data_IF_108215480837
#
_entry.id   IF_108215480837
#
_cell.length_a   1.000
_cell.length_b   1.000
_cell.length_c   1.000
_cell.angle_alpha   90.00
_cell.angle_beta   90.00
_cell.angle_gamma   90.00
#
_symmetry.space_group_name_H-M   'P 1'
#
loop_
_entity.id
_entity.type
_entity.pdbx_description
1 polymer ?
#
# COMPACT_ATOMS: atom_id res chain seq x y z
N UNK A 1 -1.68 -6.34 46.32
CA UNK A 1 -3.16 -6.28 46.13
C UNK A 1 -2.92 -5.86 44.40
N UNK A 2 -3.75 -6.71 43.19
CA UNK A 2 -3.59 -6.39 42.47
C UNK A 2 -4.74 -5.33 41.92
N UNK A 3 -4.14 -4.37 41.75
CA UNK A 3 -5.23 -3.10 40.98
C UNK A 3 -5.91 -4.52 39.89
N UNK A 4 -7.19 -3.72 39.61
CA UNK A 4 -8.47 -4.16 38.74
C UNK A 4 -7.92 -3.75 37.57
N UNK A 5 -7.02 -4.70 36.78
CA UNK A 5 -6.78 -4.37 35.43
C UNK A 5 -7.96 -4.28 34.78
N UNK A 6 -8.41 -2.56 34.74
CA UNK A 6 -9.66 -2.13 33.83
C UNK A 6 -9.54 -2.98 32.83
N UNK A 7 -10.86 -3.45 32.42
CA UNK A 7 -11.24 -4.24 30.99
C UNK A 7 -10.29 -3.55 29.39
N UNK A 8 -9.42 -5.06 29.21
CA UNK A 8 -8.75 -3.94 28.33
C UNK A 8 -9.40 -3.44 27.10
N UNK A 9 -10.28 -4.04 26.49
CA UNK A 9 -11.26 -3.78 25.39
C UNK A 9 -12.20 -2.50 25.72
N UNK A 10 -12.05 -1.73 26.68
CA UNK A 10 -12.62 -0.34 27.70
C UNK A 10 -11.52 0.75 27.37
N UNK A 11 -10.42 0.38 27.85
CA UNK A 11 -9.25 1.09 27.23
C UNK A 11 -8.37 1.12 26.72
N UNK A 12 -8.77 0.02 25.02
CA UNK A 12 -8.53 0.49 24.23
C UNK A 12 -9.54 1.24 23.55
N UNK A 13 -10.84 1.39 23.51
CA UNK A 13 -11.90 1.83 22.93
C UNK A 13 -11.86 3.21 23.16
N UNK A 14 -10.98 3.38 24.37
CA UNK A 14 -10.93 5.19 24.63
C UNK A 14 -9.64 5.28 24.17
N UNK A 15 -8.63 4.66 24.10
CA UNK A 15 -7.53 5.28 23.26
C UNK A 15 -7.58 5.28 21.64
N UNK A 16 -8.52 4.25 21.20
CA UNK A 16 -8.65 4.37 19.63
C UNK A 16 -9.61 5.61 19.47
N UNK A 17 -10.20 6.46 20.60
CA UNK A 17 -11.37 7.05 20.50
C UNK A 17 -10.40 8.80 20.22
N UNK A 18 -9.22 8.28 21.02
CA UNK A 18 -8.21 9.62 21.14
C UNK A 18 -7.25 9.70 20.24
N UNK A 19 -7.16 8.61 19.22
CA UNK A 19 -6.40 8.60 18.45
C UNK A 19 -6.46 9.52 17.00
N UNK A 20 -5.47 10.53 16.90
CA UNK A 20 -6.04 11.69 15.84
C UNK A 20 -5.53 11.12 14.60
N UNK A 21 -6.53 10.47 13.69
CA UNK A 21 -6.31 9.56 12.31
C UNK A 21 -5.77 10.62 11.45
N UNK A 22 -5.55 12.51 11.60
CA UNK A 22 -5.03 13.27 10.94
C UNK A 22 -3.48 12.60 10.66
N UNK A 23 -2.99 12.17 11.61
CA UNK A 23 -1.69 11.99 11.77
C UNK A 23 -1.47 10.06 11.46
N UNK A 24 -1.60 9.78 10.32
CA UNK A 24 -1.67 9.04 9.49
C UNK A 24 -2.04 9.11 8.25
N UNK A 25 -1.61 10.49 7.79
CA UNK A 25 -1.09 10.58 6.57
C UNK A 25 0.42 11.35 6.45
N UNK A 26 0.91 10.66 5.47
CA UNK A 26 2.35 11.15 5.38
C UNK A 26 2.49 12.87 5.66
N UNK A 27 3.30 12.80 6.39
CA UNK A 27 3.91 14.32 6.90
C UNK A 27 4.35 14.77 5.03
N UNK A 28 4.03 16.15 4.53
CA UNK A 28 4.65 16.94 3.65
C UNK A 28 6.29 16.31 2.82
N UNK A 29 7.01 16.26 4.02
CA UNK A 29 8.30 16.11 4.31
C UNK A 29 8.61 14.41 4.69
N UNK A 30 8.10 13.18 4.50
CA UNK A 30 8.38 11.87 4.40
C UNK A 30 9.06 11.43 3.33
N UNK A 31 10.37 11.09 4.05
CA UNK A 31 11.26 10.62 2.51
C UNK A 31 10.58 9.25 2.22
N UNK A 32 10.23 8.66 2.80
CA UNK A 32 9.59 7.23 2.43
C UNK A 32 8.35 7.16 1.26
N UNK A 33 7.35 8.37 1.73
CA UNK A 33 5.92 8.37 1.22
C UNK A 33 6.65 9.19 -0.36
N UNK A 34 7.28 10.03 -0.05
CA UNK A 34 7.86 10.78 -1.39
C UNK A 34 8.84 10.05 -2.66
N UNK A 35 9.24 9.28 -1.88
CA UNK A 35 10.24 7.74 -2.76
C UNK A 35 9.54 7.15 -3.05
N UNK A 36 8.09 6.67 -3.05
CA UNK A 36 7.50 5.68 -2.86
C UNK A 36 8.00 4.48 -2.38
N UNK A 37 8.71 4.58 -1.59
CA UNK A 37 9.30 3.34 -0.54
C UNK A 37 8.01 2.86 -0.44
N UNK A 38 7.40 3.34 0.73
CA UNK A 38 6.84 2.80 1.67
C UNK A 38 5.49 1.95 1.15
N UNK A 39 4.91 3.24 -0.15
CA UNK A 39 3.74 2.60 -1.48
C UNK A 39 4.16 1.55 -1.58
N UNK A 40 5.78 0.93 -2.22
CA UNK A 40 6.19 -0.01 -2.81
C UNK A 40 6.35 -1.13 -1.67
N UNK A 41 6.38 -1.00 -0.28
CA UNK A 41 5.93 -1.71 0.65
C UNK A 41 5.18 -2.43 1.41
N UNK A 42 3.95 -1.62 0.85
CA UNK A 42 2.58 -1.94 0.98
C UNK A 42 1.97 -2.26 0.03
N UNK A 43 2.43 -2.58 -1.38
CA UNK A 43 1.73 -3.25 -2.02
C UNK A 43 2.35 -4.89 -1.67
N UNK A 44 2.67 -5.22 -0.58
CA UNK A 44 3.02 -6.43 -0.20
C UNK A 44 1.99 -7.19 1.09
N UNK A 45 1.57 -6.02 1.41
CA UNK A 45 1.13 -5.76 2.77
C UNK A 45 -0.68 -6.07 2.44
N UNK A 46 -1.72 -5.19 1.77
CA UNK A 46 -2.81 -5.13 1.37
C UNK A 46 -3.05 -5.86 0.26
N UNK A 47 -4.71 -5.90 0.35
CA UNK A 47 -5.61 -6.24 -0.58
C UNK A 47 -5.85 -4.88 -1.47
N UNK A 48 -6.38 -4.99 -2.59
CA UNK A 48 -6.96 -3.84 -3.54
C UNK A 48 -8.04 -4.48 -3.92
N UNK A 49 -9.28 -3.37 -4.21
CA UNK A 49 -10.13 -3.00 -5.10
C UNK A 49 -10.23 -2.45 -5.70
N UNK A 50 -10.00 -2.36 -7.13
CA UNK A 50 -10.46 -1.64 -8.27
C UNK A 50 -11.63 -2.12 -9.27
N UNK A 51 -12.37 -0.78 -8.97
CA UNK A 51 -13.43 -0.90 -9.84
C UNK A 51 -14.50 -2.07 -9.60
N UNK A 52 -14.49 -2.76 -8.14
CA UNK A 52 -15.26 -3.87 -7.72
C UNK A 52 -14.39 -4.77 -7.46
N UNK A 53 -13.24 -4.84 -8.59
CA UNK A 53 -12.48 -6.52 -9.06
C UNK A 53 -11.58 -6.60 -7.53
N UNK A 54 -11.50 -7.66 -7.11
CA UNK A 54 -10.28 -7.97 -6.01
C UNK A 54 -9.10 -8.16 -5.99
N UNK A 55 -8.37 -7.57 -6.23
CA UNK A 55 -6.80 -8.02 -6.07
C UNK A 55 -6.32 -8.22 -4.89
N UNK A 56 -5.68 -9.90 -4.68
CA UNK A 56 -5.56 -10.32 -3.47
C UNK A 56 -4.15 -9.98 -2.91
N UNK A 57 -3.32 -9.81 -2.00
CA UNK A 57 -1.81 -9.58 -1.84
C UNK A 57 -1.14 -10.74 -2.54
N UNK A 58 -1.86 -12.15 -2.59
CA UNK A 58 -1.03 -13.25 -3.75
C UNK A 58 -1.22 -12.71 -5.04
N UNK A 59 -2.01 -12.34 -5.54
CA UNK A 59 -1.87 -11.97 -7.04
C UNK A 59 -1.19 -10.84 -6.98
N UNK A 60 -1.13 -9.79 -6.46
CA UNK A 60 -0.37 -8.86 -6.72
C UNK A 60 1.10 -8.63 -6.63
N UNK A 61 1.89 -10.01 -5.84
CA UNK A 61 3.25 -10.38 -6.05
C UNK A 61 3.49 -10.55 -7.51
N UNK A 62 2.38 -11.75 -8.45
CA UNK A 62 2.97 -11.44 -9.94
C UNK A 62 2.25 -10.54 -10.78
N UNK A 63 1.86 -9.68 -9.84
CA UNK A 63 1.61 -8.49 -10.75
C UNK A 63 3.21 -7.32 -10.45
N UNK A 64 3.45 -7.55 -9.39
CA UNK A 64 4.56 -6.89 -9.44
C UNK A 64 5.86 -6.96 -10.09
N UNK A 65 5.91 -8.08 -10.00
CA UNK A 65 7.18 -9.24 -10.77
C UNK A 65 6.54 -8.89 -12.71
N UNK A 66 5.71 -8.91 -12.66
CA UNK A 66 5.20 -8.29 -14.34
C UNK A 66 5.64 -6.94 -14.95
N UNK A 67 5.61 -5.91 -13.72
CA UNK A 67 5.55 -4.45 -13.69
C UNK A 67 7.16 -4.53 -13.14
N UNK A 68 7.78 -5.23 -13.16
CA UNK A 68 9.48 -5.10 -13.17
C UNK A 68 10.04 -5.02 -14.37
N UNK A 69 9.11 -6.59 -14.86
CA UNK A 69 10.09 -6.82 -16.08
C UNK A 69 9.79 -6.09 -17.46
N UNK A 70 8.20 -5.23 -17.05
CA UNK A 70 8.00 -3.94 -18.16
C UNK A 70 9.02 -2.98 -17.74
N UNK A 71 8.94 -2.53 -17.18
CA UNK A 71 9.67 -1.08 -16.50
C UNK A 71 11.22 -1.50 -17.03
N UNK A 72 11.84 -2.38 -16.87
CA UNK A 72 13.10 -3.51 -17.11
C UNK A 72 13.37 -2.71 -19.14
N UNK A 73 12.07 -3.53 -19.72
CA UNK A 73 12.01 -3.68 -21.11
C UNK A 73 12.35 -2.00 -21.44
N UNK A 74 11.43 -1.17 -20.95
CA UNK A 74 10.72 0.10 -21.49
C UNK A 74 12.43 0.93 -21.07
N UNK A 75 12.85 0.99 -20.21
CA UNK A 75 14.55 1.54 -19.75
C UNK A 75 15.61 0.79 -20.89
N UNK A 76 14.99 -0.47 -20.90
CA UNK A 76 16.29 -0.68 -22.17
C UNK A 76 15.79 -0.10 -23.50
N UNK A 77 14.65 -0.04 -23.81
CA UNK A 77 14.25 0.03 -25.28
C UNK A 77 14.45 2.23 -25.36
N UNK A 78 14.60 2.88 -23.81
CA UNK A 78 14.73 4.14 -24.03
C UNK A 78 16.33 4.33 -24.41
N UNK A 79 17.03 3.29 -23.51
CA UNK A 79 18.69 3.22 -23.47
C UNK A 79 19.21 3.01 -25.02
N UNK A 80 18.28 2.44 -25.86
CA UNK A 80 18.74 1.93 -27.56
C UNK A 80 18.35 3.34 -28.10
N UNK A 81 17.14 4.22 -27.80
CA UNK A 81 16.87 5.60 -28.65
C UNK A 81 17.93 6.18 -28.56
N UNK A 82 18.16 6.36 -27.45
CA UNK A 82 19.17 7.32 -27.07
C UNK A 82 20.50 7.41 -27.33
N UNK A 83 20.68 6.39 -27.92
CA UNK A 83 22.21 5.66 -28.16
C UNK A 83 22.57 5.48 -29.78
N UNK A 84 22.06 6.45 -30.60
CA UNK A 84 22.26 7.11 -31.75
C UNK A 84 24.03 7.70 -31.76
N UNK A 85 24.32 8.04 -30.23
CA UNK A 85 25.43 8.44 -29.82
C UNK A 85 26.27 8.07 -28.29
N UNK A 86 26.85 6.96 -28.65
CA UNK A 86 28.03 6.14 -27.21
C UNK A 86 27.93 4.70 -26.68
N UNK A 87 28.77 4.38 -27.45
CA UNK A 87 29.94 3.56 -26.22
C UNK A 87 29.63 2.60 -25.31
N UNK A 88 28.61 2.35 -25.23
CA UNK A 88 28.46 1.20 -23.71
C UNK A 88 28.32 -0.16 -25.14
N UNK A 89 29.93 -0.85 -24.99
CA UNK A 89 29.67 -2.16 -25.72
C UNK A 89 28.04 -2.92 -25.45
N UNK A 90 27.62 -3.37 -26.37
CA UNK A 90 26.70 -4.44 -26.31
C UNK A 90 26.47 -5.74 -25.32
N UNK A 91 26.64 -5.80 -23.64
CA UNK A 91 26.56 -6.70 -23.36
C UNK A 91 24.82 -6.80 -22.77
N UNK A 92 24.40 -7.57 -24.12
CA UNK A 92 23.03 -8.18 -23.82
C UNK A 92 22.85 -8.93 -22.42
N UNK A 93 22.06 -8.00 -21.63
CA UNK A 93 21.86 -8.55 -20.58
C UNK A 93 20.38 -9.63 -20.87
N UNK A 94 20.27 -11.02 -19.95
CA UNK A 94 19.15 -11.61 -20.29
C UNK A 94 18.07 -10.75 -19.27
N UNK A 95 16.67 -10.70 -19.89
CA UNK A 95 15.89 -10.22 -18.87
C UNK A 95 15.66 -10.35 -17.75
N UNK A 96 16.18 -11.52 -17.27
CA UNK A 96 16.51 -11.40 -15.78
C UNK A 96 17.25 -11.06 -15.04
N UNK A 97 18.66 -10.63 -15.95
CA UNK A 97 19.58 -9.44 -15.24
C UNK A 97 19.54 -8.28 -15.20
N UNK A 98 18.49 -7.94 -16.35
CA UNK A 98 18.27 -6.31 -16.45
C UNK A 98 17.19 -6.21 -15.44
N UNK A 99 16.30 -6.93 -14.67
CA UNK A 99 15.56 -6.48 -13.89
C UNK A 99 16.72 -6.72 -12.55
N UNK A 100 17.32 -7.78 -12.33
CA UNK A 100 18.20 -7.57 -10.82
C UNK A 100 19.18 -6.35 -11.48
N UNK A 101 19.53 -5.18 -12.34
CA UNK A 101 20.14 -4.50 -12.41
C UNK A 101 19.41 -3.71 -11.87
N UNK A 102 18.22 -3.48 -12.58
CA UNK A 102 17.43 -2.01 -12.82
C UNK A 102 16.38 -2.12 -10.82
N UNK A 103 16.51 -3.29 -10.29
CA UNK A 103 16.25 -3.55 -9.02
C UNK A 103 17.47 -2.92 -7.81
N UNK A 104 18.56 -3.31 -8.22
CA UNK A 104 19.93 -2.87 -7.81
C UNK A 104 19.55 -1.35 -7.83
N UNK A 105 19.60 -0.62 -9.31
CA UNK A 105 19.51 1.17 -9.21
C UNK A 105 18.15 1.29 -8.26
N UNK A 106 17.18 0.87 -8.73
CA UNK A 106 15.98 2.02 -7.56
C UNK A 106 16.51 1.29 -6.02
N UNK A 107 17.23 0.44 -5.56
CA UNK A 107 17.46 0.20 -4.33
C UNK A 107 18.07 1.10 -3.63
N UNK A 108 19.52 1.47 -4.85
CA UNK A 108 20.35 2.48 -4.48
C UNK A 108 20.20 4.34 -4.58
N UNK A 109 19.02 4.32 -5.31
CA UNK A 109 18.97 5.66 -5.75
C UNK A 109 17.42 5.69 -4.47
N UNK A 110 17.25 4.87 -3.96
CA UNK A 110 16.03 5.35 -3.03
C UNK A 110 15.17 6.08 -3.84
N UNK A 111 14.68 5.47 -5.39
CA UNK A 111 13.53 6.33 -5.84
C UNK A 111 12.64 5.15 -6.53
N UNK A 112 11.38 4.87 -6.01
CA UNK A 112 10.47 3.19 -5.99
C UNK A 112 9.48 4.50 -6.80
N UNK A 113 9.05 5.63 -7.30
CA UNK A 113 8.14 5.71 -7.76
C UNK A 113 7.51 5.71 -9.32
N UNK A 114 8.56 5.58 -9.91
CA UNK A 114 8.48 4.81 -11.58
C UNK A 114 8.04 3.18 -11.37
N UNK A 115 8.33 2.26 -10.67
CA UNK A 115 8.18 1.05 -10.35
C UNK A 115 6.69 0.86 -9.86
N UNK A 116 6.25 2.03 -8.48
CA UNK A 116 5.28 1.97 -7.96
C UNK A 116 4.27 2.65 -8.72
N UNK A 117 4.14 3.35 -9.83
CA UNK A 117 3.30 3.91 -10.46
C UNK A 117 3.11 2.18 -11.71
N UNK A 118 4.06 1.51 -12.07
CA UNK A 118 4.16 0.67 -13.36
C UNK A 118 3.38 -0.79 -12.45
N UNK A 119 3.40 -0.69 -11.30
CA UNK A 119 2.69 -1.75 -10.55
C UNK A 119 0.91 -1.22 -10.26
N UNK A 120 1.12 -0.35 -10.12
CA UNK A 120 -1.01 0.42 -10.15
C UNK A 120 -1.49 0.61 -11.58
N UNK A 121 -0.59 0.07 -12.40
CA UNK A 121 -0.75 0.25 -14.13
C UNK A 121 -1.07 -1.50 -14.65
N UNK A 122 -0.03 -2.19 -13.67
CA UNK A 122 -0.65 -3.47 -14.01
C UNK A 122 -2.07 -4.11 -13.21
N UNK A 123 -2.26 -3.72 -11.86
CA UNK A 123 -3.42 -3.54 -11.47
C UNK A 123 -4.82 -3.07 -11.98
N UNK A 124 -4.40 -2.08 -12.74
CA UNK A 124 -5.73 -1.48 -12.97
C UNK A 124 -6.23 -2.04 -14.51
N UNK A 125 -5.18 -2.85 -15.43
CA UNK A 125 -5.18 -3.48 -16.75
C UNK A 125 -5.64 -4.37 -15.99
N UNK A 126 -5.37 -5.20 -15.01
CA UNK A 126 -5.88 -6.77 -14.38
C UNK A 126 -7.19 -6.63 -13.62
N UNK A 127 -7.75 -5.59 -13.43
CA UNK A 127 -9.04 -5.07 -12.83
C UNK A 127 -9.77 -4.80 -14.12
N UNK A 128 -9.55 -4.57 -15.27
CA UNK A 128 -10.02 -4.50 -16.74
C UNK A 128 -10.57 -2.81 -16.83
N UNK A 129 -9.82 -2.24 -15.62
CA UNK A 129 -10.00 -0.82 -15.24
C UNK A 129 -9.32 0.39 -16.30
N UNK A 130 -9.29 1.66 -16.49
CA UNK A 130 -9.25 2.46 -16.97
C UNK A 130 -7.85 3.00 -16.24
N UNK A 131 -6.94 2.89 -17.00
CA UNK A 131 -5.36 3.37 -16.01
C UNK A 131 -5.35 5.21 -16.07
N UNK A 132 -5.28 5.41 -14.65
CA UNK A 132 -4.87 6.65 -14.60
C UNK A 132 -4.00 7.70 -15.17
N UNK A 133 -4.01 9.08 -15.32
CA UNK A 133 -3.15 9.59 -15.80
C UNK A 133 -1.76 9.98 -14.82
N UNK A 134 -0.76 10.01 -15.19
CA UNK A 134 0.66 10.14 -14.69
C UNK A 134 0.23 10.80 -13.07
N UNK A 135 -0.38 11.78 -13.40
CA UNK A 135 -0.39 12.47 -12.08
C UNK A 135 -1.27 12.06 -11.12
N UNK A 136 -2.75 11.15 -11.44
CA UNK A 136 -2.92 10.89 -10.66
C UNK A 136 -2.32 10.01 -9.38
N UNK A 137 -1.62 8.83 -10.62
CA UNK A 137 -0.45 7.57 -10.22
C UNK A 137 0.70 8.30 -9.09
N UNK A 138 0.71 9.28 -9.29
CA UNK A 138 2.02 10.18 -8.31
C UNK A 138 1.21 10.46 -6.98
N UNK A 139 -0.07 10.82 -7.36
CA UNK A 139 -0.70 10.85 -5.72
C UNK A 139 -1.28 9.46 -5.54
N UNK A 140 -1.40 8.70 -6.24
CA UNK A 140 -1.64 7.10 -5.51
C UNK A 140 -0.40 6.64 -4.65
N UNK A 141 0.96 6.80 -5.60
CA UNK A 141 1.78 6.64 -4.63
C UNK A 141 2.23 7.01 -3.63
N UNK A 142 1.59 8.38 -3.32
CA UNK A 142 2.19 8.94 -2.31
C UNK A 142 1.20 9.10 -1.04
N UNK A 143 0.21 9.09 -1.21
CA UNK A 143 -0.98 8.64 -0.49
C UNK A 143 -1.75 7.47 -0.29
N UNK A 144 -1.63 6.40 -0.99
CA UNK A 144 -1.81 4.92 -0.71
C UNK A 144 -0.94 4.21 0.24
N UNK A 145 -0.55 4.36 0.98
CA UNK A 145 0.98 3.48 1.47
C UNK A 145 0.18 4.06 2.93
N UNK A 146 -1.14 3.41 3.32
CA UNK A 146 -1.75 2.93 4.39
C UNK A 146 -1.26 2.03 5.24
N UNK A 147 -0.84 1.03 4.93
CA UNK A 147 -1.04 -0.31 5.73
C UNK A 147 0.74 0.27 6.84
N UNK A 148 1.66 1.29 6.44
CA UNK A 148 2.40 1.25 7.18
C UNK A 148 1.74 2.31 8.25
N UNK A 149 1.18 3.19 8.52
CA UNK A 149 0.10 4.24 9.03
C UNK A 149 -0.86 3.07 9.76
N UNK A 150 -1.76 1.95 9.73
CA UNK A 150 -2.17 1.12 10.03
C UNK A 150 -1.77 0.19 11.13
N UNK A 151 -0.91 -0.25 10.52
CA UNK A 151 0.37 -1.25 11.01
C UNK A 151 0.79 -0.60 11.73
N UNK A 152 1.91 -0.03 11.49
CA UNK A 152 3.24 0.43 12.33
C UNK A 152 2.62 1.52 13.23
N UNK A 153 1.79 2.61 12.94
CA UNK A 153 1.50 3.57 13.94
C UNK A 153 0.30 3.12 14.62
N UNK A 154 -0.96 2.64 14.38
CA UNK A 154 -2.12 2.32 15.12
C UNK A 154 -1.88 1.17 16.08
N UNK A 155 -1.60 -0.40 15.54
CA UNK A 155 -1.18 -1.26 16.01
C UNK A 155 -0.42 -1.69 16.52
N UNK A 156 0.98 -1.28 16.18
CA UNK A 156 2.08 -1.44 16.91
C UNK A 156 2.71 -0.35 18.04
N UNK A 157 2.11 0.83 17.86
CA UNK A 157 2.54 1.82 18.83
C UNK A 157 1.19 2.22 19.97
N UNK A 158 -0.04 2.02 19.31
CA UNK A 158 -0.96 2.22 20.58
C UNK A 158 -1.70 0.83 20.71
N UNK A 159 -1.87 -0.24 20.50
CA UNK A 159 -2.73 -1.20 19.96
C UNK A 159 -1.90 -2.44 21.20
N UNK A 160 -0.69 -2.43 20.79
CA UNK A 160 -0.17 -3.86 21.08
C UNK A 160 0.18 -3.53 22.57
N UNK A 161 0.96 -2.58 22.77
CA UNK A 161 1.26 -1.80 24.21
C UNK A 161 0.15 -1.95 25.09
N UNK A 162 -1.33 -1.58 25.08
CA UNK A 162 -2.40 -2.00 25.85
C UNK A 162 -2.73 -3.62 25.74
N UNK A 163 -2.75 -4.02 24.89
CA UNK A 163 -3.45 -5.75 24.75
C UNK A 163 -1.99 -6.28 24.92
N UNK A 164 -0.70 -6.34 24.43
CA UNK A 164 -0.15 -7.75 24.74
C UNK A 164 0.28 -8.03 26.37
N UNK A 165 0.33 -7.03 27.37
CA UNK A 165 0.48 -7.43 29.07
C UNK A 165 -0.80 -8.23 29.13
N UNK A 166 -1.70 -8.52 28.45
CA UNK A 166 -3.34 -9.15 28.63
C UNK A 166 -3.02 -10.19 27.65
N UNK A 167 -1.84 -10.55 27.33
CA UNK A 167 -1.99 -12.12 26.39
C UNK A 167 -3.02 -11.76 25.11
N UNK A 168 -3.29 -10.59 24.80
CA UNK A 168 -4.57 -9.80 23.55
C UNK A 168 -3.11 -9.59 22.48
N UNK A 169 -3.85 -9.98 21.23
CA UNK A 169 -2.65 -9.84 20.15
C UNK A 169 -3.65 -8.78 19.08
N UNK A 170 -3.30 -7.90 18.87
CA UNK A 170 -4.53 -6.87 17.49
C UNK A 170 -3.43 -7.34 16.52
N UNK A 171 -4.36 -7.65 15.19
CA UNK A 171 -4.03 -8.36 14.19
C UNK A 171 -4.90 -6.59 13.43
N UNK A 172 -4.03 -6.39 12.30
CA UNK A 172 -4.84 -5.24 11.08
C UNK A 172 -4.76 -6.07 9.68
N UNK A 173 -6.12 -6.30 8.78
CA UNK A 173 -6.08 -6.36 7.18
C UNK A 173 -6.92 -5.29 6.89
N UNK A 174 -5.82 -4.28 6.07
CA UNK A 174 -6.05 -3.28 5.07
C UNK A 174 -5.97 -3.44 3.72
N UNK A 175 -7.38 -3.11 3.10
CA UNK A 175 -8.11 -3.22 2.00
C UNK A 175 -8.39 -2.18 1.41
N UNK A 176 -7.58 -1.71 0.11
CA UNK A 176 -7.98 -0.10 -0.44
C UNK A 176 -8.63 -0.32 -1.26
N UNK A 177 -10.04 0.03 -1.52
CA UNK A 177 -10.82 0.41 -2.85
C UNK A 177 -10.52 1.54 -3.65
N UNK A 178 -10.08 1.67 -5.23
CA UNK A 178 -9.96 2.26 -5.54
C UNK A 178 -11.36 2.59 -6.72
N UNK A 179 -11.64 3.39 -7.01
CA UNK A 179 -12.85 3.34 -8.26
C UNK A 179 -12.22 4.86 -9.09
N UNK A 180 -11.66 4.10 -9.92
CA UNK A 180 -11.08 5.29 -11.41
C UNK A 180 -12.86 4.90 -11.82
N UNK A 181 -13.41 6.22 -12.15
CA UNK A 181 -14.24 6.85 -13.04
C UNK A 181 -14.35 7.17 -14.22
N UNK A 182 -12.64 7.70 -14.25
CA UNK A 182 -12.14 8.18 -15.90
C UNK A 182 -10.60 8.10 -15.64
N UNK A 183 -9.49 8.53 -16.33
CA UNK A 183 -8.14 9.11 -16.50
C UNK A 183 -8.00 9.87 -15.05
N UNK A 184 -8.45 10.99 -14.84
CA UNK A 184 -8.72 12.32 -14.39
C UNK A 184 -9.22 12.00 -13.00
N UNK A 185 -10.23 11.30 -12.49
CA UNK A 185 -11.33 10.96 -11.73
C UNK A 185 -10.68 9.64 -11.11
N UNK A 186 -10.78 9.55 -9.88
CA UNK A 186 -10.22 8.68 -8.97
C UNK A 186 -10.68 8.71 -7.53
N UNK A 187 -11.84 8.23 -6.59
CA UNK A 187 -12.60 7.79 -5.71
C UNK A 187 -11.28 6.62 -4.68
N UNK A 188 -10.81 7.01 -3.90
CA UNK A 188 -9.76 5.96 -2.58
C UNK A 188 -10.84 5.93 -1.28
N UNK A 189 -11.09 4.62 -1.03
CA UNK A 189 -11.68 4.41 -0.02
C UNK A 189 -10.65 3.78 0.85
N UNK A 190 -10.13 3.49 2.18
CA UNK A 190 -9.35 2.38 3.00
C UNK A 190 -10.35 1.79 3.95
N UNK A 191 -10.37 0.68 4.18
CA UNK A 191 -11.61 -0.16 5.15
C UNK A 191 -10.11 -1.23 5.61
N UNK A 192 -9.94 -1.08 6.96
CA UNK A 192 -9.08 -1.63 8.10
C UNK A 192 -10.04 -2.32 8.70
N UNK A 193 -9.87 -3.64 8.63
CA UNK A 193 -10.15 -4.30 9.93
C UNK A 193 -9.02 -4.79 10.97
N UNK A 194 -9.85 -4.93 11.78
CA UNK A 194 -8.47 -4.82 13.55
C UNK A 194 -9.52 -5.91 13.96
N UNK A 195 -8.85 -7.05 14.02
CA UNK A 195 -8.86 -7.93 15.46
C UNK A 195 -8.02 -8.28 16.39
N UNK A 196 -8.85 -8.74 17.82
CA UNK A 196 -8.08 -9.05 18.58
C UNK A 196 -8.19 -10.53 18.78
N UNK A 197 -7.39 -11.07 19.15
CA UNK A 197 -6.79 -12.41 19.33
C UNK A 197 -6.14 -12.85 20.70
N UNK A 198 -6.74 -14.10 21.37
CA UNK A 198 -6.26 -14.22 22.60
C UNK A 198 -5.03 -15.14 21.90
N UNK A 199 -4.33 -15.05 22.69
CA UNK A 199 -3.16 -16.35 22.58
C UNK A 199 -3.18 -17.31 22.87
N UNK A 200 -3.74 -17.32 24.06
CA UNK A 200 -4.43 -18.65 24.58
C UNK A 200 -5.49 -19.44 24.02
N UNK A 201 -6.17 -19.03 22.89
CA UNK A 201 -6.55 -19.58 22.06
C UNK A 201 -5.56 -20.65 21.01
N UNK A 202 -4.83 -19.83 20.53
CA UNK A 202 -4.08 -20.27 19.34
C UNK A 202 -3.04 -21.26 20.12
N UNK A 203 -2.89 -21.20 21.27
CA UNK A 203 -1.81 -22.74 21.27
C UNK A 203 -2.15 -23.58 21.67
N UNK A 204 -3.85 -24.04 21.16
CA UNK A 204 -4.57 -25.27 21.39
C UNK A 204 -5.01 -25.24 19.98
N UNK A 205 -4.39 -25.46 19.04
CA UNK A 205 -4.66 -25.79 17.75
C UNK A 205 -6.16 -25.70 16.65
N UNK A 206 -6.50 -24.73 17.84
CA UNK A 206 -7.28 -24.00 17.16
C UNK A 206 -7.55 -22.86 15.82
N UNK A 207 -8.02 -22.82 14.62
CA UNK A 207 -7.96 -21.58 13.61
C UNK A 207 -7.64 -20.60 13.70
N UNK A 208 -7.33 -19.56 13.24
CA UNK A 208 -7.03 -18.05 13.61
C UNK A 208 -8.68 -17.33 13.51
N UNK A 209 -9.29 -17.80 13.10
CA UNK A 209 -10.92 -17.21 13.20
C UNK A 209 -11.61 -17.45 14.05
N UNK A 210 -11.27 -18.63 14.62
CA UNK A 210 -11.91 -19.47 16.14
C UNK A 210 -11.63 -18.53 17.65
N UNK A 211 -9.75 -17.90 17.54
CA UNK A 211 -9.24 -17.27 18.50
C UNK A 211 -9.90 -15.58 18.36
N UNK A 212 -10.28 -15.18 17.13
CA UNK A 212 -10.96 -13.70 17.08
C UNK A 212 -11.90 -13.53 18.51
N UNK A 213 -11.64 -12.99 19.39
CA UNK A 213 -12.45 -12.64 20.14
C UNK A 213 -13.38 -11.15 20.41
N UNK A 214 -12.63 -10.34 19.18
CA UNK A 214 -13.71 -8.91 18.65
C UNK A 214 -12.91 -8.66 17.23
N UNK A 215 -13.98 -8.27 16.54
CA UNK A 215 -13.69 -7.77 15.02
C UNK A 215 -14.41 -6.32 15.46
N UNK A 216 -13.61 -5.32 14.93
CA UNK A 216 -13.84 -3.61 15.19
C UNK A 216 -14.26 -2.83 14.43
N UNK A 217 -14.82 -3.74 13.34
CA UNK A 217 -14.73 -2.80 11.98
C UNK A 217 -15.33 -1.59 11.81
N UNK A 218 -16.62 -1.63 13.00
CA UNK A 218 -17.80 -0.26 12.98
C UNK A 218 -17.27 0.98 13.35
N UNK A 219 -16.15 0.73 14.14
CA UNK A 219 -15.17 1.98 14.80
C UNK A 219 -14.57 2.69 14.27
N UNK A 220 -13.79 2.42 13.20
CA UNK A 220 -13.23 3.01 12.31
C UNK A 220 -13.96 3.51 11.29
N UNK A 221 -14.04 5.39 10.95
CA UNK A 221 -15.06 5.55 9.86
C UNK A 221 -14.04 5.84 8.71
N UNK A 222 -13.88 5.11 7.34
CA UNK A 222 -13.79 5.42 6.27
C UNK A 222 -13.47 6.25 5.60
N UNK A 223 -12.39 6.62 5.69
CA UNK A 223 -11.38 8.19 4.36
C UNK A 223 -12.28 8.22 2.75
N UNK A 224 -12.62 8.52 2.51
CA UNK A 224 -12.80 8.66 1.40
C UNK A 224 -12.07 10.40 0.48
N UNK A 225 -11.36 10.17 -0.46
CA UNK A 225 -10.74 11.08 -0.71
C UNK A 225 -11.49 11.02 -2.56
N UNK A 226 -11.57 12.11 -2.90
CA UNK A 226 -11.93 12.08 -4.37
C UNK A 226 -10.53 12.88 -5.04
N UNK A 227 -10.21 12.15 -5.40
CA UNK A 227 -8.77 12.50 -6.79
C UNK A 227 -8.88 13.26 -8.18
N UNK A 228 -9.28 14.67 -8.02
CA UNK A 228 -9.50 15.54 -9.41
C UNK A 228 -8.76 16.12 -10.04
N UNK A 229 -7.99 16.12 -10.86
CA UNK A 229 -7.34 17.13 -11.79
C UNK A 229 -8.11 17.62 -12.98
N UNK A 230 -8.59 19.17 -12.86
CA UNK A 230 -8.79 19.98 -14.44
C UNK A 230 -8.57 19.74 -15.52
N UNK A 231 -9.04 19.48 -16.25
CA UNK A 231 -8.57 18.73 -17.69
C UNK A 231 -7.98 20.58 -18.49
N UNK A 232 -6.95 20.40 -18.18
CA UNK A 232 -6.02 21.66 -18.74
C UNK A 232 -6.46 21.54 -20.28
N UNK A 233 -7.32 22.47 -21.33
CA UNK A 233 -7.66 22.77 -22.38
C UNK A 233 -6.92 23.80 -22.95
N UNK A 234 -5.82 22.92 -23.54
CA UNK A 234 -4.64 23.46 -24.69
C UNK A 234 -5.79 23.90 -25.47
N UNK A 235 -5.77 25.16 -25.52
CA UNK A 235 -6.18 26.29 -26.69
C UNK A 235 -5.14 26.78 -27.40
N UNK A 236 -5.09 26.27 -28.62
CA UNK A 236 -4.28 26.49 -29.36
C UNK A 236 -5.30 27.07 -30.80
N UNK A 237 -4.90 28.28 -30.58
CA UNK A 237 -5.12 29.17 -32.19
C UNK A 237 -4.18 29.44 -32.94
#
# INVERSE_FOLDING_TARGET
MAEAKGNPIVTWKAQAEKCDFSKLRAAEDNKGANSGETMHGDFHRMNFVINKKIIEKTSIHTLIERAWKQHSWRELKQSLTDKETNAYGKKFYSSEEQVHLLKAKVHESKNYRPIAKEIFKEMFKYAEAEVPSDPILEELVTNCNQSSYYGGGLVINVLAPALLPHELIPQSQGTIHINCINRNCVSIKSDNEISITDTKLLTNGRNLKEAVICQLNSSLVSVNKILEKPYERTNEV
#
